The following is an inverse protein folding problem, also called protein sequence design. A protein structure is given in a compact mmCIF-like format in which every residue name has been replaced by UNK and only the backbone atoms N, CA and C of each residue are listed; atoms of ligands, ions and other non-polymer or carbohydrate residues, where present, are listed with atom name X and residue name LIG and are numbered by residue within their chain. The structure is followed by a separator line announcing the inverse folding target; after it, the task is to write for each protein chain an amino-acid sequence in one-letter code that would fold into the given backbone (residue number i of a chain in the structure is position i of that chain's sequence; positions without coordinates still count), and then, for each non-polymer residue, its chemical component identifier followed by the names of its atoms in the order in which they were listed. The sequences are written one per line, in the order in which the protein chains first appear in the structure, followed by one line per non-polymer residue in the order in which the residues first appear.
data_IF_776096836806
#
_entry.id   IF_776096836806
#
_cell.length_a   1.000
_cell.length_b   1.000
_cell.length_c   1.000
_cell.angle_alpha   90.00
_cell.angle_beta   90.00
_cell.angle_gamma   90.00
#
_symmetry.space_group_name_H-M   'P 1'
#
loop_
_entity.id
_entity.type
_entity.pdbx_description
1 polymer ?
#
# COMPACT_ATOMS: atom_id res chain seq x y z
N UNK A 1 -13.59 5.97 22.05
CA UNK A 1 -13.33 5.08 21.10
C UNK A 1 -13.69 5.51 19.70
N UNK A 2 -13.08 5.84 18.62
CA UNK A 2 -13.96 6.33 17.53
C UNK A 2 -13.33 5.21 16.18
N UNK A 3 -14.27 4.59 15.11
CA UNK A 3 -14.08 4.29 14.31
C UNK A 3 -13.64 5.26 12.70
N UNK A 4 -12.86 5.04 11.97
CA UNK A 4 -12.45 5.94 10.92
C UNK A 4 -13.14 4.88 9.74
N UNK A 5 -13.89 5.05 9.40
CA UNK A 5 -14.51 4.31 7.51
C UNK A 5 -14.32 4.75 6.52
N UNK A 6 -13.66 4.44 5.65
CA UNK A 6 -13.36 4.77 4.24
C UNK A 6 -14.68 4.51 3.39
N UNK A 7 -15.35 5.43 2.81
CA UNK A 7 -16.34 5.15 1.60
C UNK A 7 -16.31 5.42 0.72
N UNK A 8 -16.85 4.74 -0.45
CA UNK A 8 -17.29 5.16 -1.89
C UNK A 8 -15.97 4.82 -2.50
N UNK A 9 -15.99 5.25 -3.82
CA UNK A 9 -14.20 5.38 -4.86
C UNK A 9 -13.57 5.62 -4.18
N UNK A 10 -12.00 5.26 -4.42
CA UNK A 10 -11.48 5.72 -4.24
C UNK A 10 -10.49 6.80 -4.45
N UNK A 11 -10.36 7.39 -3.06
CA UNK A 11 -10.27 9.07 -2.87
C UNK A 11 -8.74 9.22 -3.70
N UNK A 12 -8.38 10.84 -4.52
CA UNK A 12 -7.73 11.03 -4.71
C UNK A 12 -6.36 11.72 -3.76
N UNK A 13 -6.93 11.64 -2.70
CA UNK A 13 -5.66 11.88 -1.75
C UNK A 13 -5.63 11.00 -0.56
N UNK A 14 -4.78 10.74 -0.34
CA UNK A 14 -4.80 9.55 1.12
C UNK A 14 -3.74 10.08 1.78
N UNK A 15 -4.54 10.36 3.03
CA UNK A 15 -3.89 10.64 4.69
C UNK A 15 -2.58 9.18 5.11
N UNK A 16 -1.65 9.94 4.66
CA UNK A 16 -0.45 9.13 4.88
C UNK A 16 0.25 8.98 6.35
N UNK A 17 -0.05 10.54 7.11
CA UNK A 17 0.72 10.97 8.29
C UNK A 17 -0.84 11.41 9.06
N UNK A 18 -0.27 12.27 9.95
CA UNK A 18 -1.36 12.51 11.05
C UNK A 18 -1.50 14.39 10.31
N UNK A 19 -0.58 14.77 9.21
CA UNK A 19 -1.07 15.86 8.59
C UNK A 19 -0.73 15.91 7.36
N UNK A 20 -0.26 14.85 6.69
CA UNK A 20 0.18 14.34 5.33
C UNK A 20 -0.34 13.77 4.61
N UNK A 21 -0.88 14.21 3.54
CA UNK A 21 -1.42 13.72 2.21
C UNK A 21 -0.56 13.51 1.34
N UNK A 22 -0.72 12.01 0.43
CA UNK A 22 -0.48 12.45 -0.87
C UNK A 22 -1.62 11.97 -1.88
N UNK A 23 -1.46 12.30 -3.26
CA UNK A 23 -1.92 11.92 -4.27
C UNK A 23 -2.13 10.52 -4.76
N UNK A 24 -2.81 9.48 -5.35
CA UNK A 24 -2.82 8.41 -5.41
C UNK A 24 -2.08 8.48 -6.94
N UNK A 25 -1.78 9.04 -7.54
CA UNK A 25 -1.03 9.20 -8.72
C UNK A 25 0.74 8.77 -7.96
N UNK A 26 0.95 9.88 -7.07
CA UNK A 26 1.99 9.77 -6.44
C UNK A 26 2.52 8.52 -5.79
N UNK A 27 1.44 8.08 -4.93
CA UNK A 27 1.51 6.65 -4.39
C UNK A 27 1.66 5.53 -5.22
N UNK A 28 0.82 5.18 -6.44
CA UNK A 28 1.28 4.57 -8.11
C UNK A 28 2.56 4.80 -8.52
N UNK A 29 3.18 6.39 -8.52
CA UNK A 29 4.39 5.82 -8.91
C UNK A 29 5.61 5.36 -7.88
N UNK A 30 5.48 5.27 -6.25
CA UNK A 30 6.27 4.88 -5.67
C UNK A 30 6.12 3.36 -5.94
N UNK A 31 4.98 2.86 -5.90
CA UNK A 31 4.24 1.63 -6.01
C UNK A 31 5.43 0.37 -7.18
N UNK A 32 5.29 1.98 -8.70
CA UNK A 32 6.26 1.47 -9.55
C UNK A 32 7.21 1.47 -9.67
N UNK A 33 7.87 2.19 -8.66
CA UNK A 33 9.03 2.53 -8.70
C UNK A 33 9.70 1.32 -7.38
N UNK A 34 9.12 0.91 -6.65
CA UNK A 34 9.67 -0.46 -5.64
C UNK A 34 8.93 -1.64 -6.58
N UNK A 35 8.76 -1.56 -7.42
CA UNK A 35 7.77 -3.49 -8.18
C UNK A 35 9.16 -3.52 -9.11
N UNK A 36 9.59 -2.34 -10.42
CA UNK A 36 10.16 -2.36 -11.59
C UNK A 36 11.45 -1.92 -10.92
N UNK A 37 11.58 -1.06 -10.31
CA UNK A 37 12.84 -0.39 -10.30
C UNK A 37 13.96 -0.76 -8.70
N UNK A 38 13.31 -1.36 -8.13
CA UNK A 38 13.80 -2.09 -6.64
C UNK A 38 14.09 -0.74 -5.88
N UNK A 39 13.42 0.26 -6.01
CA UNK A 39 13.96 1.54 -5.29
C UNK A 39 12.88 1.58 -3.64
N UNK A 40 14.17 1.45 -2.63
CA UNK A 40 13.74 1.38 -1.56
C UNK A 40 12.48 2.69 -1.37
N UNK A 41 11.50 2.14 0.29
CA UNK A 41 10.72 3.09 0.70
C UNK A 41 11.70 5.19 0.97
N UNK A 42 12.51 4.44 1.61
CA UNK A 42 13.87 5.83 1.54
C UNK A 42 14.42 6.44 0.30
N UNK A 43 14.25 5.82 -1.05
CA UNK A 43 14.82 6.41 -1.83
C UNK A 43 13.92 7.03 -2.69
N UNK A 44 12.42 6.58 -2.46
CA UNK A 44 11.19 7.05 -2.57
C UNK A 44 11.05 8.36 -2.41
N UNK A 45 10.97 8.44 -0.76
CA UNK A 45 11.03 9.70 -0.13
C UNK A 45 11.95 10.47 -0.67
N UNK A 46 13.23 10.55 -0.51
CA UNK A 46 14.38 11.19 -1.73
C UNK A 46 13.78 11.54 -2.62
N UNK A 47 13.54 10.88 -3.50
CA UNK A 47 13.26 11.13 -5.09
C UNK A 47 12.44 12.25 -5.03
N UNK A 48 10.84 11.88 -3.75
CA UNK A 48 10.01 12.90 -4.08
C UNK A 48 10.56 14.27 -3.72
N UNK A 49 11.84 14.20 -2.77
CA UNK A 49 12.32 15.36 -1.89
C UNK A 49 12.64 16.53 -3.37
N UNK A 50 13.75 15.64 -3.60
CA UNK A 50 14.08 16.36 -4.75
C UNK A 50 13.99 16.69 -6.22
N UNK A 51 12.94 15.88 -6.70
CA UNK A 51 12.62 15.50 -8.24
C UNK A 51 11.06 16.44 -7.95
N UNK A 52 10.18 16.64 -7.28
CA UNK A 52 8.70 16.67 -7.22
C UNK A 52 8.40 17.67 -5.90
N UNK A 53 9.18 17.87 -4.83
CA UNK A 53 8.62 18.26 -3.58
C UNK A 53 8.88 20.13 -3.85
N UNK A 54 9.52 20.73 -5.10
CA UNK A 54 9.39 22.06 -5.45
C UNK A 54 9.35 23.13 -4.43
N UNK A 55 10.81 22.86 -3.52
CA UNK A 55 10.64 24.08 -2.42
C UNK A 55 9.92 24.39 -1.84
N UNK A 56 8.38 23.60 -1.67
CA UNK A 56 7.53 23.69 -0.92
C UNK A 56 7.49 24.26 0.77
N UNK A 57 8.24 24.15 1.09
CA UNK A 57 8.44 24.03 2.95
C UNK A 57 8.69 25.08 3.24
N UNK A 58 9.85 26.36 2.05
CA UNK A 58 9.42 27.65 2.57
C UNK A 58 8.22 28.48 1.81
N UNK A 59 7.67 27.89 1.24
CA UNK A 59 5.84 28.24 1.38
C UNK A 59 5.37 28.24 2.15
N UNK A 60 4.78 27.11 2.43
CA UNK A 60 4.35 26.47 3.73
C UNK A 60 4.62 27.34 5.00
N UNK A 61 5.93 27.34 5.19
CA UNK A 61 6.29 27.99 6.55
C UNK A 61 5.61 29.70 6.51
N UNK A 62 5.54 29.92 5.21
CA UNK A 62 5.24 31.63 5.11
C UNK A 62 4.14 31.54 5.23
N UNK A 63 3.02 30.77 4.45
CA UNK A 63 1.48 30.56 4.63
C UNK A 63 1.54 29.87 6.15
N UNK A 64 2.29 30.05 7.30
CA UNK A 64 2.01 29.77 8.36
C UNK A 64 1.36 27.93 8.44
N UNK A 65 1.67 27.45 8.03
CA UNK A 65 1.93 25.74 8.09
C UNK A 65 2.95 25.42 9.14
N UNK A 66 2.12 24.85 10.27
CA UNK A 66 2.93 24.84 11.42
C UNK A 66 3.92 23.10 11.86
N UNK A 67 2.93 22.48 10.45
CA UNK A 67 3.60 20.90 10.58
C UNK A 67 4.91 20.52 9.57
N UNK A 68 5.73 19.79 9.62
CA UNK A 68 6.52 19.28 9.05
C UNK A 68 5.88 19.13 7.53
N UNK A 69 6.51 19.15 6.04
CA UNK A 69 6.12 18.41 5.28
C UNK A 69 7.25 17.86 4.78
N UNK A 70 8.21 17.04 5.27
CA UNK A 70 9.24 15.89 4.99
C UNK A 70 8.81 14.45 4.83
N UNK A 71 8.69 14.32 3.83
CA UNK A 71 8.36 12.93 3.46
C UNK A 71 8.85 11.60 4.39
N UNK A 72 8.62 11.12 5.29
CA UNK A 72 9.33 9.89 5.67
C UNK A 72 9.30 8.80 4.69
N UNK A 73 10.04 7.86 5.03
CA UNK A 73 9.79 6.15 4.48
C UNK A 73 8.83 5.54 4.98
N UNK A 74 8.47 5.43 6.42
CA UNK A 74 7.68 5.32 7.04
C UNK A 74 5.79 6.23 6.54
N UNK A 75 5.78 7.12 5.58
CA UNK A 75 4.93 7.28 5.28
C UNK A 75 4.67 6.97 4.00
N UNK A 76 5.72 6.63 3.22
CA UNK A 76 5.71 5.43 1.68
C UNK A 76 5.21 4.63 2.09
N UNK A 77 5.86 3.44 3.07
CA UNK A 77 4.76 2.25 3.23
C UNK A 77 3.23 2.72 3.81
N UNK A 78 3.31 3.34 4.60
CA UNK A 78 1.75 3.61 4.89
C UNK A 78 0.77 4.23 3.51
N UNK A 79 1.44 4.76 2.81
CA UNK A 79 0.52 4.97 1.69
C UNK A 79 0.32 4.13 0.89
N UNK A 80 1.53 2.82 1.26
CA UNK A 80 0.99 1.68 0.15
C UNK A 80 0.31 0.68 0.69
N UNK A 81 0.19 0.53 2.08
CA UNK A 81 -0.52 0.07 2.58
C UNK A 81 -2.29 0.19 2.57
N UNK A 82 -2.11 1.52 2.90
CA UNK A 82 -3.44 2.16 2.58
C UNK A 82 -4.16 2.08 1.14
N UNK A 83 -3.30 2.17 0.19
CA UNK A 83 -4.12 2.04 -1.23
C UNK A 83 -3.99 0.14 -1.14
N UNK A 84 -3.31 -0.51 -0.95
CA UNK A 84 -3.94 -2.06 -1.30
C UNK A 84 -4.75 -2.51 -0.37
N UNK A 85 -5.19 -1.90 0.69
CA UNK A 85 -6.60 -1.94 1.43
C UNK A 85 -7.62 -1.76 0.75
N UNK A 86 -7.56 -0.28 0.39
CA UNK A 86 -8.60 0.54 -0.45
C UNK A 86 -9.29 -0.32 -1.60
N UNK A 87 -8.02 -0.53 -2.16
CA UNK A 87 -7.78 -1.33 -3.49
C UNK A 87 -8.56 -3.03 -3.55
N UNK A 88 -8.51 -3.67 -2.19
CA UNK A 88 -8.89 -4.94 -1.72
C UNK A 88 -10.44 -5.10 -1.43
N UNK A 89 -10.71 -4.06 -0.56
CA UNK A 89 -11.97 -3.39 -0.15
C UNK A 89 -12.86 -2.89 -1.49
N UNK A 90 -12.33 -2.14 -2.28
CA UNK A 90 -13.32 -2.08 -3.46
C UNK A 90 -13.59 -3.32 -4.39
N UNK A 91 -12.64 -4.11 -4.30
CA UNK A 91 -12.86 -4.78 -5.63
C UNK A 91 -13.77 -6.22 -4.30
N UNK A 92 -13.68 -6.23 -3.30
CA UNK A 92 -14.68 -7.13 -2.33
C UNK A 92 -16.31 -5.83 -2.47
N UNK A 93 -16.55 -4.95 -2.56
CA UNK A 93 -17.29 -3.87 -2.77
C UNK A 93 -17.72 -3.82 -0.89
N UNK A 94 -16.56 -3.84 -0.30
CA UNK A 94 -16.73 -3.18 1.11
C UNK A 94 -15.79 -2.03 1.79
N UNK A 95 -16.37 -1.63 2.76
CA UNK A 95 -15.60 -0.54 3.30
C UNK A 95 -14.43 -0.69 3.92
N UNK A 96 -13.33 -0.18 3.99
CA UNK A 96 -12.28 -0.14 4.54
C UNK A 96 -12.41 0.90 6.51
N UNK A 97 -12.28 -0.28 7.34
CA UNK A 97 -12.91 0.14 8.63
C UNK A 97 -11.43 -0.17 9.44
N UNK A 98 -11.22 1.20 9.95
CA UNK A 98 -9.69 0.96 11.31
C UNK A 98 -10.31 2.31 12.44
N UNK A 99 -9.16 2.06 13.15
CA UNK A 99 -9.54 2.53 14.54
C UNK A 99 -9.25 3.86 14.20
N UNK A 100 -9.64 4.73 14.97
CA UNK A 100 -10.06 6.52 14.41
C UNK A 100 -8.42 6.88 15.21
N UNK A 101 -8.19 6.38 16.29
CA UNK A 101 -7.27 6.79 17.41
C UNK A 101 -6.00 5.64 16.76
N UNK A 102 -4.49 6.03 17.56
CA UNK A 102 -3.83 5.20 17.76
C UNK A 102 -2.13 5.21 16.67
N UNK A 103 -1.35 4.92 16.86
CA UNK A 103 -0.20 5.52 15.94
C UNK A 103 -0.41 4.64 14.54
N UNK A 104 -0.01 5.36 13.73
CA UNK A 104 -0.28 5.45 12.34
C UNK A 104 0.26 4.09 11.96
N UNK A 105 1.11 3.76 12.32
CA UNK A 105 2.23 2.45 11.74
C UNK A 105 1.08 0.93 12.48
N UNK A 106 0.53 1.17 13.40
CA UNK A 106 -0.08 0.09 13.94
C UNK A 106 -1.80 0.19 13.56
N UNK A 107 -2.24 1.21 13.00
CA UNK A 107 -4.00 1.30 12.90
C UNK A 107 -4.05 0.27 11.49
N UNK A 108 -3.49 0.34 10.65
CA UNK A 108 -3.95 -0.65 9.56
C UNK A 108 -3.03 -2.29 9.45
N UNK A 109 -2.20 -2.71 10.74
CA UNK A 109 -2.00 -3.97 10.83
C UNK A 109 -3.20 -4.98 10.84
N UNK A 110 -4.42 -4.81 11.93
CA UNK A 110 -5.13 -5.92 12.09
C UNK A 110 -5.98 -6.07 10.60
N UNK A 111 -6.46 -4.59 9.79
CA UNK A 111 -6.84 -5.03 8.48
C UNK A 111 -5.94 -5.52 7.56
N UNK A 112 -4.51 -5.36 7.40
CA UNK A 112 -3.56 -6.45 6.67
C UNK A 112 -3.69 -7.71 6.79
N UNK A 113 -3.64 -7.54 8.09
CA UNK A 113 -3.84 -9.38 8.21
C UNK A 113 -5.07 -10.07 8.16
N UNK A 114 -6.79 -9.63 8.11
CA UNK A 114 -7.32 -10.03 7.71
C UNK A 114 -7.38 -10.73 6.32
N UNK A 115 -6.97 -9.35 5.46
CA UNK A 115 -6.78 -9.79 4.27
C UNK A 115 -5.59 -10.58 3.73
N UNK A 116 -4.51 -10.98 4.65
CA UNK A 116 -3.10 -11.92 4.11
C UNK A 116 -4.24 -12.96 4.95
N UNK A 117 -4.93 -13.35 5.26
CA UNK A 117 -5.29 -14.56 6.11
C UNK A 117 -6.37 -14.89 4.94
N UNK A 118 -7.05 -14.22 4.32
CA UNK A 118 -7.90 -14.50 3.21
C UNK A 118 -7.26 -14.93 2.18
N UNK A 119 -6.52 -14.50 1.93
CA UNK A 119 -5.06 -14.58 0.60
C UNK A 119 -4.58 -16.04 1.34
N UNK A 120 -4.24 -16.59 2.24
CA UNK A 120 -3.74 -18.38 2.56
C UNK A 120 -5.01 -19.00 2.69
N UNK A 121 -5.89 -18.75 2.89
CA UNK A 121 -7.53 -19.38 2.78
C UNK A 121 -8.37 -19.82 1.65
N UNK A 122 -8.09 -18.85 0.89
CA UNK A 122 -8.99 -18.58 -0.63
C UNK A 122 -7.95 -18.30 -1.36
N UNK A 123 -6.69 -18.23 -1.25
CA UNK A 123 -5.52 -18.27 -2.52
C UNK A 123 -5.87 -16.76 -2.70
N UNK A 124 -5.07 -16.74 -3.67
CA UNK A 124 -4.97 -15.19 -4.72
C UNK A 124 -6.01 -15.62 -5.79
N UNK A 125 -6.58 -14.28 -6.74
CA UNK A 125 -7.84 -15.06 -8.04
C UNK A 125 -6.80 -15.51 -9.11
N UNK A 126 -4.97 -15.04 -9.13
CA UNK A 126 -4.51 -15.88 -10.07
C UNK A 126 -3.62 -16.73 -9.58
N UNK A 127 -4.81 -17.61 -8.39
CA UNK A 127 -4.42 -19.43 -8.12
C UNK A 127 -5.24 -20.34 -9.72
N UNK A 128 -6.10 -19.26 -9.82
CA UNK A 128 -6.71 -20.41 -11.49
C UNK A 128 -5.75 -20.35 -12.41
N UNK A 129 -4.49 -19.61 -12.42
CA UNK A 129 -3.53 -19.68 -13.55
C UNK A 129 -2.69 -20.83 -13.44
N UNK A 130 -3.13 -22.06 -14.75
CA UNK A 130 -2.11 -23.00 -14.64
C UNK A 130 -1.07 -22.86 -15.87
N UNK A 131 -0.16 -22.86 -15.56
CA UNK A 131 0.97 -22.75 -16.52
C UNK A 131 2.36 -23.14 -16.58
N UNK A 132 3.34 -24.07 -17.81
CA UNK A 132 4.13 -24.76 -17.64
C UNK A 132 5.51 -23.92 -16.86
N UNK A 133 5.36 -22.41 -16.28
CA UNK A 133 6.02 -21.64 -15.77
C UNK A 133 6.25 -21.67 -14.43
N UNK A 134 4.64 -21.45 -14.27
CA UNK A 134 4.29 -20.97 -12.27
C UNK A 134 4.13 -22.18 -11.67
N UNK A 135 3.13 -23.45 -12.81
CA UNK A 135 3.15 -24.74 -11.96
C UNK A 135 4.39 -25.36 -12.48
N UNK A 136 4.74 -26.52 -10.85
CA UNK A 136 6.21 -27.49 -10.96
C UNK A 136 5.46 -28.59 -10.93
N UNK A 137 5.42 -29.50 -11.83
CA UNK A 137 5.13 -30.89 -12.03
C UNK A 137 6.29 -31.61 -11.73
N UNK A 138 5.96 -32.48 -10.73
CA UNK A 138 7.34 -33.26 -10.18
C UNK A 138 7.12 -34.40 -10.75
N UNK A 139 8.02 -35.22 -10.94
CA UNK A 139 7.48 -36.52 -11.45
C UNK A 139 8.69 -37.69 -10.29
N UNK A 140 7.59 -38.74 -9.94
CA UNK A 140 7.87 -39.26 -8.96
C UNK A 140 8.50 -40.33 -9.75
N UNK A 141 9.47 -41.25 -8.70
CA UNK A 141 10.23 -42.24 -9.09
C UNK A 141 9.61 -44.05 -10.29
N UNK A 142 7.87 -43.58 -10.07
CA UNK A 142 7.13 -44.66 -10.44
C UNK A 142 6.57 -43.97 -12.00
N UNK A 143 6.96 -42.98 -12.24
CA UNK A 143 6.83 -42.13 -13.45
C UNK A 143 5.09 -41.22 -13.07
N UNK A 144 4.66 -41.38 -12.06
CA UNK A 144 3.40 -40.70 -11.70
C UNK A 144 3.80 -39.14 -11.73
N UNK A 145 2.72 -38.09 -12.29
CA UNK A 145 2.78 -36.64 -11.86
C UNK A 145 2.38 -36.51 -10.36
N UNK A 146 2.77 -35.15 -9.76
CA UNK A 146 1.94 -34.99 -9.27
C UNK A 146 2.02 -33.29 -9.14
N UNK A 147 0.70 -32.68 -9.13
CA UNK A 147 0.84 -30.73 -9.19
C UNK A 147 0.74 -30.43 -7.89
N UNK A 148 1.74 -29.43 -7.24
CA UNK A 148 1.29 -28.88 -5.99
C UNK A 148 0.53 -27.56 -6.01
#
# INVERSE_FOLDING_TARGET
MGMRMYYGDKPNYIQIGEHQFAERKLIGLWVSLMLLAWVSATNCARTYDMALSGQQERDFAAGGWQFGCVLTPDMVWDAFIILTLLDYNNCKDTCLHVPHTGEQKDRFKDAMRARNREVIEEGQDEISHCCDKCMRVWQRPDGSEYDV
#
